data_IF_980571902415
#
_entry.id   IF_980571902415
#
_cell.length_a   1.000
_cell.length_b   1.000
_cell.length_c   1.000
_cell.angle_alpha   90.00
_cell.angle_beta   90.00
_cell.angle_gamma   90.00
#
_symmetry.space_group_name_H-M   'P 1'
#
loop_
_entity.id
_entity.type
_entity.pdbx_description
1 polymer ?
#
# COMPACT_ATOMS: atom_id res chain seq x y z
N UNK A 1 8.80 25.54 54.15
CA UNK A 1 7.35 25.20 53.34
C UNK A 1 7.61 25.92 52.10
N UNK A 2 7.30 24.85 51.00
CA UNK A 2 6.54 24.52 50.83
C UNK A 2 6.57 23.58 49.53
N UNK A 3 6.17 22.25 49.32
CA UNK A 3 6.28 21.18 48.29
C UNK A 3 4.82 21.41 47.36
N UNK A 4 5.11 22.13 46.28
CA UNK A 4 4.24 22.27 45.61
C UNK A 4 4.18 21.20 44.81
N UNK A 5 3.26 19.91 44.80
CA UNK A 5 3.02 18.76 44.18
C UNK A 5 1.75 19.41 42.99
N UNK A 6 2.35 19.86 42.02
CA UNK A 6 1.09 19.78 40.52
C UNK A 6 0.75 18.18 40.13
N UNK A 7 -0.40 17.86 39.87
CA UNK A 7 -0.95 17.01 39.79
C UNK A 7 -0.59 16.42 38.22
N UNK A 8 -0.20 14.82 38.01
CA UNK A 8 -0.05 14.21 36.79
C UNK A 8 -1.75 14.49 36.32
N UNK A 9 -1.66 15.33 35.00
CA UNK A 9 -3.35 14.84 34.34
C UNK A 9 -2.74 14.01 33.43
N UNK A 10 -3.19 12.49 33.86
CA UNK A 10 -3.00 11.31 33.35
C UNK A 10 -4.18 11.59 32.56
N UNK A 11 -4.00 11.89 31.21
CA UNK A 11 -4.92 11.81 30.22
C UNK A 11 -5.56 10.15 29.54
N UNK A 12 -5.86 9.67 30.59
CA UNK A 12 -6.84 8.61 29.89
C UNK A 12 -8.07 8.92 29.01
N UNK A 13 -7.91 9.14 27.59
CA UNK A 13 -9.36 9.49 26.97
C UNK A 13 -7.98 8.75 25.32
N UNK A 14 -7.96 7.08 26.08
CA UNK A 14 -7.60 6.05 24.51
C UNK A 14 -9.18 6.26 24.39
N UNK A 15 -9.56 7.48 23.05
CA UNK A 15 -10.12 7.71 22.17
C UNK A 15 -10.00 6.12 21.39
N UNK A 16 -11.39 5.42 21.69
CA UNK A 16 -11.53 4.44 20.92
C UNK A 16 -11.98 4.76 19.80
N UNK A 17 -11.08 5.17 18.40
CA UNK A 17 -11.28 5.11 17.32
C UNK A 17 -11.72 3.47 17.27
N UNK A 18 -12.87 2.93 16.60
CA UNK A 18 -12.54 1.73 16.31
C UNK A 18 -12.25 2.11 14.98
N UNK A 19 -10.67 1.82 15.47
CA UNK A 19 -9.86 1.05 14.27
C UNK A 19 -10.80 0.05 13.61
N UNK A 20 -11.75 0.08 12.63
CA UNK A 20 -12.42 0.04 11.54
C UNK A 20 -11.05 -0.73 10.56
N UNK A 21 -10.32 -2.25 11.16
CA UNK A 21 -9.12 -2.00 9.54
C UNK A 21 -10.23 -2.41 8.12
N UNK A 22 -10.13 -1.24 7.66
CA UNK A 22 -10.01 -1.25 6.79
C UNK A 22 -8.76 -1.81 5.97
N UNK A 23 -8.91 -2.91 5.73
CA UNK A 23 -7.94 -3.93 5.57
C UNK A 23 -7.29 -2.50 4.10
N UNK A 24 -6.35 -1.89 3.96
CA UNK A 24 -5.54 -1.51 3.07
C UNK A 24 -5.86 -1.97 1.65
N UNK A 25 -6.92 -1.61 0.47
CA UNK A 25 -7.27 -1.74 -0.51
C UNK A 25 -6.93 -0.97 -1.48
N UNK A 26 -6.51 -1.45 -2.60
CA UNK A 26 -6.83 -1.11 -3.83
C UNK A 26 -8.41 -0.84 -4.34
N UNK A 27 -8.85 0.49 -4.55
CA UNK A 27 -10.32 -0.01 -4.86
C UNK A 27 -10.37 -0.63 -6.54
N UNK A 28 -11.63 -1.22 -6.45
CA UNK A 28 -11.55 -1.94 -7.73
C UNK A 28 -11.30 -2.12 -9.10
N UNK A 29 -11.14 -0.26 -9.49
CA UNK A 29 -10.71 0.24 -10.29
C UNK A 29 -9.50 0.13 -10.75
N UNK A 30 -8.82 0.54 -9.39
CA UNK A 30 -7.16 1.01 -9.09
C UNK A 30 -6.36 -0.19 -9.30
N UNK A 31 -7.01 -1.26 -8.79
CA UNK A 31 -6.76 -2.57 -9.20
C UNK A 31 -6.79 -3.22 -10.62
N UNK A 32 -7.38 -2.87 -11.19
CA UNK A 32 -7.95 -3.50 -12.46
C UNK A 32 -6.98 -2.51 -13.41
N UNK A 33 -6.86 -1.16 -13.53
CA UNK A 33 -5.90 -0.70 -14.23
C UNK A 33 -4.09 -0.58 -13.69
N UNK A 34 -3.99 -0.69 -12.31
CA UNK A 34 -2.75 -1.48 -11.86
C UNK A 34 -2.52 -2.82 -12.45
N UNK A 35 -3.19 -3.68 -12.87
CA UNK A 35 -2.80 -5.00 -13.24
C UNK A 35 -3.02 -4.67 -14.64
N UNK A 36 -3.43 -4.09 -15.47
CA UNK A 36 -3.90 -3.93 -16.65
C UNK A 36 -2.41 -3.27 -17.59
N UNK A 37 -2.07 -2.17 -16.29
CA UNK A 37 -1.21 -1.20 -16.87
C UNK A 37 0.35 -2.40 -16.78
N UNK A 38 0.66 -2.81 -15.79
CA UNK A 38 1.19 -4.03 -15.59
C UNK A 38 1.59 -5.56 -16.78
N UNK A 39 0.42 -5.53 -16.65
CA UNK A 39 0.74 -6.62 -17.67
C UNK A 39 0.59 -5.75 -19.32
N UNK A 40 0.43 -5.25 -19.46
CA UNK A 40 0.49 -4.45 -20.77
C UNK A 40 2.24 -3.85 -21.03
N UNK A 41 2.79 -3.94 -19.94
CA UNK A 41 4.20 -3.30 -20.03
C UNK A 41 5.19 -4.86 -19.85
N UNK A 42 4.69 -6.05 -19.52
CA UNK A 42 5.22 -7.00 -19.27
C UNK A 42 4.99 -7.66 -20.48
N UNK A 43 4.31 -7.68 -20.85
CA UNK A 43 3.65 -8.63 -22.74
C UNK A 43 4.81 -7.44 -24.02
N UNK A 44 5.26 -6.08 -23.28
CA UNK A 44 5.95 -5.22 -24.28
C UNK A 44 7.40 -6.11 -23.94
N UNK A 45 7.68 -6.56 -22.91
CA UNK A 45 8.66 -6.93 -22.68
C UNK A 45 8.70 -8.80 -23.01
N UNK A 46 7.97 -9.03 -24.02
CA UNK A 46 8.13 -10.43 -24.40
C UNK A 46 7.82 -11.56 -23.01
N UNK A 47 7.13 -11.25 -21.74
CA UNK A 47 6.59 -12.07 -20.91
C UNK A 47 5.18 -12.61 -21.75
N UNK A 48 5.20 -13.97 -21.34
CA UNK A 48 3.78 -14.70 -21.68
C UNK A 48 2.77 -13.67 -21.52
N UNK A 49 1.09 -13.98 -21.58
CA UNK A 49 0.02 -13.18 -21.55
C UNK A 49 -0.24 -13.87 -19.95
N UNK A 50 -0.48 -15.12 -19.68
CA UNK A 50 -0.94 -16.00 -18.43
C UNK A 50 0.18 -15.70 -17.20
N UNK A 51 1.47 -15.72 -17.74
CA UNK A 51 2.40 -15.41 -16.64
C UNK A 51 2.49 -13.87 -16.13
N UNK A 52 2.42 -12.54 -17.18
CA UNK A 52 2.07 -11.33 -16.27
C UNK A 52 0.99 -11.32 -15.51
N UNK A 53 0.00 -12.60 -16.12
CA UNK A 53 -1.31 -12.02 -15.09
C UNK A 53 -0.84 -12.16 -13.84
N UNK A 54 -0.54 -13.54 -13.91
CA UNK A 54 -0.10 -14.18 -12.46
C UNK A 54 0.82 -13.05 -11.94
N UNK A 55 2.29 -12.49 -12.32
CA UNK A 55 3.02 -11.83 -11.51
C UNK A 55 2.32 -10.59 -11.35
N UNK A 56 1.25 -9.63 -12.23
CA UNK A 56 0.74 -8.66 -11.89
C UNK A 56 -0.45 -8.72 -11.00
N UNK A 57 -1.31 -10.16 -10.26
CA UNK A 57 -2.01 -10.19 -9.94
C UNK A 57 -1.56 -10.88 -8.32
N UNK A 58 -0.60 -10.90 -7.88
CA UNK A 58 0.62 -11.07 -7.23
C UNK A 58 1.11 -9.65 -6.42
N UNK A 59 1.50 -8.75 -7.41
CA UNK A 59 1.82 -7.47 -6.73
C UNK A 59 0.83 -6.51 -6.36
N UNK A 60 -0.64 -6.83 -7.43
CA UNK A 60 -1.97 -5.85 -6.52
C UNK A 60 -2.02 -6.87 -5.09
N UNK A 61 -1.67 -8.14 -4.74
CA UNK A 61 -1.79 -8.77 -3.70
C UNK A 61 -1.24 -7.96 -2.98
N UNK A 62 0.39 -8.14 -3.20
CA UNK A 62 1.25 -7.67 -2.22
C UNK A 62 1.05 -5.72 -1.50
N UNK A 63 0.82 -5.31 -2.49
CA UNK A 63 0.14 -4.00 -2.07
C UNK A 63 -0.60 -3.88 -1.50
N UNK A 64 -1.91 -4.75 -0.71
CA UNK A 64 -2.93 -4.58 -0.76
C UNK A 64 -2.33 -4.88 1.20
N UNK A 65 -1.37 -6.54 0.82
CA UNK A 65 -1.13 -6.97 2.01
C UNK A 65 0.02 -6.30 2.81
N UNK A 66 1.07 -4.99 1.94
CA UNK A 66 2.10 -4.79 2.76
C UNK A 66 2.44 -3.12 2.67
N UNK A 67 0.99 -2.74 2.07
CA UNK A 67 1.13 -1.36 2.29
C UNK A 67 -0.32 -0.58 3.06
N UNK A 68 0.10 0.78 3.41
CA UNK A 68 -1.36 1.33 4.31
C UNK A 68 -2.15 1.85 3.38
N UNK A 69 -3.09 2.01 3.87
CA UNK A 69 -4.45 2.94 3.15
C UNK A 69 -3.51 3.83 2.32
N UNK A 70 -2.97 4.63 3.28
CA UNK A 70 -2.08 6.17 2.46
C UNK A 70 -1.46 6.67 1.80
N UNK A 71 -0.64 4.87 1.93
CA UNK A 71 0.45 4.65 0.97
C UNK A 71 -0.18 4.41 -0.59
N UNK A 72 -1.38 3.51 -0.39
CA UNK A 72 -2.15 3.34 -1.59
C UNK A 72 -2.59 4.44 -2.53
N UNK A 73 -3.37 4.89 -1.41
CA UNK A 73 -3.51 6.37 -2.17
C UNK A 73 -2.49 7.19 -2.60
N UNK A 74 -1.41 7.18 -1.99
CA UNK A 74 -0.05 8.03 -2.69
C UNK A 74 0.45 7.32 -4.36
N UNK A 75 0.37 5.98 -4.25
CA UNK A 75 0.33 5.34 -4.90
C UNK A 75 -0.53 5.25 -6.49
N UNK A 76 -1.44 5.70 -5.97
CA UNK A 76 -2.58 4.93 -7.20
C UNK A 76 -2.94 6.91 -7.59
N UNK A 77 -2.44 7.99 -7.05
CA UNK A 77 -2.77 9.22 -7.65
C UNK A 77 -2.73 9.72 -9.05
N UNK A 78 -2.99 10.01 -9.31
CA UNK A 78 -2.95 10.50 -10.87
C UNK A 78 -2.41 12.11 -11.20
N UNK A 79 -2.52 12.72 -10.04
CA UNK A 79 -2.38 14.27 -10.18
C UNK A 79 -0.40 14.47 -9.01
N UNK A 80 -0.41 13.61 -8.62
CA UNK A 80 1.06 13.63 -7.79
C UNK A 80 1.76 12.60 -7.96
N UNK A 81 2.80 12.85 -8.44
CA UNK A 81 3.81 11.51 -8.39
C UNK A 81 3.98 10.97 -6.73
N UNK A 82 4.34 9.54 -6.60
CA UNK A 82 4.45 8.67 -5.92
C UNK A 82 6.07 8.96 -5.15
N UNK A 83 5.82 9.56 -3.98
CA UNK A 83 7.48 9.57 -3.34
C UNK A 83 8.20 8.25 -3.81
N UNK A 84 9.92 9.28 -3.82
CA UNK A 84 10.44 7.36 -4.71
C UNK A 84 11.00 6.75 -3.82
N UNK A 85 10.84 6.90 -2.01
CA UNK A 85 10.53 5.87 -1.04
C UNK A 85 9.65 4.95 -1.56
N UNK A 86 8.50 5.41 -1.67
CA UNK A 86 7.78 4.56 -1.71
C UNK A 86 7.42 3.57 -3.18
N UNK A 87 7.92 4.06 -4.18
CA UNK A 87 8.02 3.51 -5.31
C UNK A 87 9.73 2.37 -5.09
N UNK A 88 10.41 2.41 -4.02
CA UNK A 88 11.21 1.85 -4.10
C UNK A 88 10.67 0.55 -3.26
N UNK A 89 10.28 0.71 -1.89
CA UNK A 89 9.04 -0.11 -1.26
C UNK A 89 8.21 -0.62 -2.09
N UNK A 90 7.64 -0.32 -3.08
CA UNK A 90 7.08 -1.26 -4.16
C UNK A 90 8.05 -1.96 -4.91
N UNK A 91 9.12 -1.63 -5.29
CA UNK A 91 9.28 -2.84 -6.44
C UNK A 91 10.24 -3.50 -5.45
N UNK A 92 10.75 -2.87 -3.92
CA UNK A 92 11.39 -4.32 -3.30
C UNK A 92 10.39 -5.39 -3.07
N UNK A 93 9.17 -5.32 -2.12
CA UNK A 93 8.13 -5.92 -1.67
C UNK A 93 7.58 -7.00 -3.27
N UNK A 94 7.31 -6.08 -4.23
CA UNK A 94 7.23 -7.29 -5.70
C UNK A 94 8.15 -8.15 -5.85
N UNK A 95 9.54 -7.82 -5.44
CA UNK A 95 10.09 -9.08 -5.79
C UNK A 95 9.75 -10.15 -5.19
N UNK A 96 8.84 -10.56 -4.70
CA UNK A 96 8.65 -12.13 -4.10
C UNK A 96 7.38 -12.30 -4.88
N UNK A 97 7.02 -11.80 -5.93
CA UNK A 97 6.33 -12.28 -7.40
C UNK A 97 6.82 -12.37 -8.38
N UNK A 98 8.62 -12.47 -8.41
CA UNK A 98 9.29 -12.77 -9.51
C UNK A 98 9.41 -14.41 -10.12
N UNK A 99 8.83 -15.36 -9.44
CA UNK A 99 8.51 -16.78 -9.85
C UNK A 99 7.08 -17.03 -10.60
N UNK A 100 6.20 -16.05 -9.92
CA UNK A 100 4.66 -16.02 -10.90
C UNK A 100 4.73 -16.19 -11.98
#
# INVERSE_FOLDING_TARGET
MGLKRLLPLSACLALMLPFAAQAAALSADAKAEYTAQCQAAAVQQGVDAAKAQAHCSCGAKVIEDKFTQAEIDQLTNKQVEPPMALRQKLMKEVLVCKNQ
#
